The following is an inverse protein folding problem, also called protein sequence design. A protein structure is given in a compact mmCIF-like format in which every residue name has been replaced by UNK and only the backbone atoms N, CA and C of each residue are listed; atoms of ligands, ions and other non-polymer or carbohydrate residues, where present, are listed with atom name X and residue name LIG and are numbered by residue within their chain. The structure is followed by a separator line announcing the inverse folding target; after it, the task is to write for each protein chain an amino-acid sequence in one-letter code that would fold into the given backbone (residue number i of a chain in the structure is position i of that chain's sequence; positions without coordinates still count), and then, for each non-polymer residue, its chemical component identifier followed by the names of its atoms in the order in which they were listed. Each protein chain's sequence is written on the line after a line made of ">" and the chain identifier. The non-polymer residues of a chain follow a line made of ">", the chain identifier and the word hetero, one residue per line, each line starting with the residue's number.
data_IF_790313553038
#
_entry.id   IF_790313553038
#
_cell.length_a   1.000
_cell.length_b   1.000
_cell.length_c   1.000
_cell.angle_alpha   90.00
_cell.angle_beta   90.00
_cell.angle_gamma   90.00
#
_symmetry.space_group_name_H-M   'P 1'
#
loop_
_entity.id
_entity.type
_entity.pdbx_description
1 polymer ?
#
# COMPACT_ATOMS: atom_id res chain seq x y z
N UNK A 1 15.66 8.41 10.83
CA UNK A 1 14.80 9.49 9.80
C UNK A 1 14.67 9.04 8.78
N UNK A 2 13.88 7.31 8.10
CA UNK A 2 14.24 6.95 7.09
C UNK A 2 12.96 6.04 6.78
N UNK A 3 11.87 5.91 7.42
CA UNK A 3 11.26 4.28 7.19
C UNK A 3 9.80 5.29 6.74
N UNK A 4 9.49 7.00 6.72
CA UNK A 4 8.39 6.94 5.79
C UNK A 4 8.96 7.26 4.38
N UNK A 5 10.23 7.63 4.56
CA UNK A 5 10.49 7.56 3.18
C UNK A 5 10.40 6.58 1.97
N UNK A 6 10.69 5.36 2.26
CA UNK A 6 10.21 3.94 1.19
C UNK A 6 8.47 4.33 1.41
N UNK A 7 7.93 4.88 2.34
CA UNK A 7 6.48 4.84 1.67
C UNK A 7 5.91 5.68 1.01
N UNK A 8 6.69 6.88 0.86
CA UNK A 8 6.88 8.10 -0.27
C UNK A 8 7.56 7.83 -1.41
N UNK A 9 8.14 6.97 -1.50
CA UNK A 9 8.66 6.24 -2.50
C UNK A 9 8.11 5.25 -3.56
N UNK A 10 7.20 4.83 -2.63
CA UNK A 10 6.14 3.24 -2.96
C UNK A 10 5.22 4.63 -3.49
N UNK A 11 4.51 5.78 -3.02
CA UNK A 11 3.59 5.90 -3.60
C UNK A 11 4.02 7.26 -4.93
N UNK A 12 5.25 7.48 -4.72
CA UNK A 12 5.70 7.91 -6.54
C UNK A 12 5.36 7.28 -7.71
N UNK A 13 5.91 5.86 -7.11
CA UNK A 13 5.98 4.70 -7.72
C UNK A 13 4.53 4.51 -8.61
N UNK A 14 3.69 4.34 -7.45
CA UNK A 14 2.47 4.01 -7.49
C UNK A 14 1.60 5.22 -8.49
N UNK A 15 2.10 6.44 -8.42
CA UNK A 15 1.19 7.81 -9.36
C UNK A 15 1.82 7.59 -10.69
N UNK A 16 3.03 7.42 -11.03
CA UNK A 16 3.74 7.05 -12.12
C UNK A 16 2.78 5.62 -12.85
N UNK A 17 2.59 4.63 -12.05
CA UNK A 17 1.98 3.26 -12.67
C UNK A 17 0.61 3.64 -12.82
N UNK A 18 -0.58 4.31 -11.95
CA UNK A 18 -1.66 5.07 -12.46
C UNK A 18 -1.59 5.86 -13.77
N UNK A 19 -0.99 6.30 -13.86
CA UNK A 19 -0.70 7.49 -15.09
C UNK A 19 -0.82 6.82 -15.99
N UNK A 20 0.40 5.78 -15.80
CA UNK A 20 0.54 4.75 -17.50
C UNK A 20 -0.85 3.85 -18.15
N UNK A 21 -1.24 3.40 -16.60
CA UNK A 21 -2.61 2.94 -16.60
C UNK A 21 -3.91 3.60 -17.12
N UNK A 22 -4.01 5.22 -16.50
CA UNK A 22 -4.89 6.00 -16.94
C UNK A 22 -4.83 5.81 -18.68
N UNK A 23 -3.36 6.22 -19.12
CA UNK A 23 -2.93 6.82 -20.20
C UNK A 23 -3.64 5.39 -21.54
N UNK A 24 -3.16 4.10 -20.75
CA UNK A 24 -3.61 2.82 -21.49
C UNK A 24 -4.97 3.06 -21.78
N UNK A 25 -5.43 3.19 -20.43
CA UNK A 25 -6.97 2.70 -20.71
C UNK A 25 -8.01 4.13 -21.94
N UNK A 26 -6.83 5.13 -22.20
CA UNK A 26 -7.23 6.29 -23.17
C UNK A 26 -7.06 5.50 -24.80
N UNK A 27 -6.09 5.02 -24.82
CA UNK A 27 -5.58 4.31 -26.04
C UNK A 27 -6.70 4.13 -26.96
N UNK A 28 -6.97 4.04 -28.53
CA UNK A 28 -7.35 3.56 -29.17
C UNK A 28 -6.48 2.14 -29.72
N UNK A 29 -6.59 1.31 -29.18
CA UNK A 29 -6.20 -0.28 -29.60
C UNK A 29 -6.31 -1.48 -28.66
N UNK A 30 -5.86 -2.62 -29.29
CA UNK A 30 -5.97 -3.74 -28.38
C UNK A 30 -4.37 -3.83 -26.90
N UNK A 31 -4.86 -2.83 -25.87
CA UNK A 31 -4.42 -2.21 -24.98
C UNK A 31 -4.24 -3.87 -24.19
N UNK A 32 -5.18 -4.68 -24.54
CA UNK A 32 -5.51 -6.18 -22.68
C UNK A 32 -4.79 -6.13 -22.43
N UNK A 33 -3.45 -6.64 -23.03
CA UNK A 33 -2.13 -6.82 -22.14
C UNK A 33 -1.24 -6.07 -21.41
N UNK A 34 -1.39 -4.82 -22.08
CA UNK A 34 -0.88 -3.88 -20.89
C UNK A 34 -1.35 -3.17 -19.72
N UNK A 35 -2.72 -3.14 -19.94
CA UNK A 35 -3.71 -2.85 -18.74
C UNK A 35 -3.59 -3.78 -17.95
N UNK A 36 -3.34 -5.72 -18.48
CA UNK A 36 -2.91 -6.76 -17.30
C UNK A 36 -1.81 -6.55 -16.47
N UNK A 37 -0.94 -6.18 -17.25
CA UNK A 37 0.89 -6.27 -16.99
C UNK A 37 0.52 -5.43 -15.73
N UNK A 38 -0.21 -4.19 -16.38
CA UNK A 38 0.20 -2.63 -15.12
C UNK A 38 -0.71 -2.99 -14.12
N UNK A 39 -1.96 -3.41 -14.22
CA UNK A 39 -2.52 -3.63 -13.13
C UNK A 39 -1.89 -5.18 -11.71
N UNK A 40 -1.26 -6.15 -12.71
CA UNK A 40 -0.56 -6.98 -12.16
C UNK A 40 0.60 -6.28 -10.89
N UNK A 41 1.40 -5.70 -11.73
CA UNK A 41 2.34 -4.46 -11.26
C UNK A 41 1.98 -4.14 -9.90
N UNK A 42 0.41 -3.37 -10.19
CA UNK A 42 0.31 -2.45 -9.18
C UNK A 42 -0.23 -3.19 -8.12
N UNK A 43 -1.34 -4.61 -8.26
CA UNK A 43 -1.76 -5.18 -6.95
C UNK A 43 -0.23 -5.77 -5.97
N UNK A 44 0.91 -6.40 -7.09
CA UNK A 44 1.85 -7.12 -6.43
C UNK A 44 2.91 -5.88 -5.41
N UNK A 45 2.51 -4.42 -6.01
CA UNK A 45 3.16 -3.48 -5.11
C UNK A 45 2.05 -3.11 -4.01
N UNK A 46 1.17 -2.98 -4.32
CA UNK A 46 0.06 -2.71 -3.48
C UNK A 46 0.09 -3.64 -2.05
N UNK A 47 0.34 -4.80 -2.43
CA UNK A 47 0.36 -5.65 -1.24
C UNK A 47 1.58 -5.85 -0.21
N UNK A 48 2.48 -5.96 -1.26
CA UNK A 48 4.45 -5.12 -0.29
C UNK A 48 4.39 -3.89 0.00
N UNK A 49 3.05 -2.82 -0.14
CA UNK A 49 2.80 -1.81 0.13
C UNK A 49 2.34 -1.42 1.84
N UNK A 50 1.22 -2.39 1.62
CA UNK A 50 0.12 -2.14 2.73
C UNK A 50 1.01 -2.68 3.99
N UNK A 51 1.59 -4.31 3.22
CA UNK A 51 2.71 -5.22 4.42
C UNK A 51 3.36 -4.07 5.23
N UNK A 52 4.32 -3.68 4.23
CA UNK A 52 4.84 -2.37 4.99
C UNK A 52 4.91 -1.43 6.27
N UNK A 53 3.49 -0.89 5.43
CA UNK A 53 2.41 -0.05 5.96
C UNK A 53 1.94 -0.38 7.58
N UNK A 54 1.29 -1.38 7.59
CA UNK A 54 1.00 -2.01 8.35
C UNK A 54 1.73 -2.43 10.07
N UNK A 55 3.19 -3.02 9.68
CA UNK A 55 4.29 -3.54 10.27
C UNK A 55 4.81 -1.72 10.53
N UNK A 56 4.56 -0.79 10.07
CA UNK A 56 5.14 0.73 10.73
C UNK A 56 4.05 1.03 11.54
N UNK A 57 2.57 0.83 11.64
CA UNK A 57 1.53 1.15 12.15
C UNK A 57 1.49 0.41 13.61
N UNK A 58 1.92 -0.72 13.21
CA UNK A 58 2.49 -1.96 14.31
C UNK A 58 3.66 -1.34 15.24
N UNK A 59 4.36 -1.17 14.93
CA UNK A 59 5.64 -0.46 15.77
C UNK A 59 5.19 1.06 16.20
N UNK A 60 4.28 1.81 15.69
CA UNK A 60 3.56 2.82 16.20
C UNK A 60 2.49 2.97 17.06
N UNK A 61 1.70 1.88 17.43
CA UNK A 61 0.53 1.87 18.38
C UNK A 61 0.76 1.95 19.62
N UNK A 62 1.79 2.97 20.20
CA UNK A 62 1.92 3.13 21.63
C UNK A 62 1.39 4.67 21.79
N UNK A 63 1.65 5.58 20.73
CA UNK A 63 1.24 7.00 21.24
C UNK A 63 -0.03 7.74 20.30
N UNK A 64 -0.47 6.81 19.42
CA UNK A 64 -1.49 7.28 18.76
C UNK A 64 -2.61 6.75 18.44
N UNK A 65 -3.78 6.84 18.78
CA UNK A 65 -4.89 6.73 19.02
C UNK A 65 -5.16 5.70 17.77
N UNK A 66 -5.15 4.21 18.16
CA UNK A 66 -5.46 2.99 17.37
C UNK A 66 -6.39 3.22 16.54
N UNK A 67 -7.94 3.85 16.48
CA UNK A 67 -9.10 4.02 15.52
C UNK A 67 -8.93 4.95 14.46
N UNK A 68 -8.07 6.12 14.53
CA UNK A 68 -7.54 6.86 13.55
C UNK A 68 -6.19 6.58 12.56
N UNK A 69 -5.26 5.79 13.54
CA UNK A 69 -4.20 4.79 12.50
C UNK A 69 -4.81 3.66 11.75
N UNK A 70 -6.20 3.05 11.97
CA UNK A 70 -6.90 1.91 11.63
C UNK A 70 -7.48 2.45 10.23
N UNK A 71 -8.32 3.48 10.72
CA UNK A 71 -9.05 4.06 9.61
C UNK A 71 -8.04 4.46 8.33
N UNK A 72 -7.38 5.58 8.24
CA UNK A 72 -5.57 5.89 7.48
C UNK A 72 -5.34 4.90 6.45
N UNK A 73 -5.42 3.61 7.24
CA UNK A 73 -4.38 2.76 6.31
C UNK A 73 -5.58 1.28 6.00
N UNK A 74 -6.53 1.49 6.79
CA UNK A 74 -7.71 -0.01 6.00
C UNK A 74 -7.98 0.89 4.26
N UNK A 75 -7.26 1.69 3.83
CA UNK A 75 -8.00 2.02 2.57
C UNK A 75 -7.86 1.61 1.51
N UNK A 76 -6.89 0.61 1.34
CA UNK A 76 -6.15 0.05 0.12
C UNK A 76 -7.22 -0.91 -0.06
N UNK A 77 -7.94 -2.05 0.67
CA UNK A 77 -8.25 -2.96 0.88
C UNK A 77 -9.41 -3.14 -0.85
N UNK A 78 -10.24 -2.26 -1.22
CA UNK A 78 -11.03 -1.73 -2.28
C UNK A 78 -10.13 -2.11 -3.81
N UNK A 79 -9.15 -1.21 -3.56
CA UNK A 79 -8.19 -0.96 -4.99
C UNK A 79 -7.66 -2.35 -4.92
N UNK A 80 -6.89 -2.91 -4.18
CA UNK A 80 -6.91 -4.27 -4.07
C UNK A 80 -7.90 -5.38 -5.28
N UNK A 81 -9.26 -5.23 -5.08
CA UNK A 81 -9.98 -5.70 -4.97
C UNK A 81 -10.60 -5.56 -6.32
N UNK A 82 -10.11 -4.31 -7.03
CA UNK A 82 -10.29 -3.55 -8.35
C UNK A 82 -9.21 -4.02 -9.33
N UNK A 83 -8.22 -4.25 -8.47
CA UNK A 83 -7.14 -4.41 -9.43
C UNK A 83 -7.35 -6.34 -9.57
N UNK A 84 -7.34 -7.26 -9.00
CA UNK A 84 -7.82 -8.20 -9.02
C UNK A 84 -8.98 -8.80 -9.95
N UNK A 85 -9.90 -8.15 -9.76
CA UNK A 85 -10.93 -8.50 -10.47
C UNK A 85 -10.61 -7.71 -12.20
N UNK A 86 -9.49 -6.95 -12.37
CA UNK A 86 -9.01 -6.56 -13.72
C UNK A 86 -8.22 -7.84 -14.41
N UNK A 87 -7.34 -8.16 -13.38
CA UNK A 87 -6.76 -9.28 -14.10
C UNK A 87 -7.36 -10.54 -14.18
N UNK A 88 -8.32 -10.73 -13.45
CA UNK A 88 -9.08 -12.03 -13.71
C UNK A 88 -9.84 -11.85 -14.80
N UNK A 89 -10.53 -10.60 -15.20
CA UNK A 89 -11.50 -10.58 -16.45
C UNK A 89 -10.73 -10.34 -17.81
N UNK A 90 -8.83 -9.33 -17.81
CA UNK A 90 -8.54 -9.82 -18.28
C UNK A 90 -7.95 -10.61 -18.85
N UNK A 91 -7.02 -12.00 -17.87
CA UNK A 91 -6.65 -13.13 -17.91
C UNK A 91 -7.93 -14.44 -18.88
N UNK A 92 -8.67 -14.16 -18.89
CA UNK A 92 -9.87 -15.11 -19.41
C UNK A 92 -10.50 -14.37 -21.03
N UNK A 93 -10.01 -13.09 -20.84
CA UNK A 93 -10.71 -12.51 -22.26
C UNK A 93 -9.70 -12.68 -23.64
N UNK A 94 -10.71 -12.87 -24.20
CA UNK A 94 -10.21 -13.13 -25.90
C UNK A 94 -10.41 -11.49 -26.66
N UNK A 95 -11.61 -10.97 -26.35
CA UNK A 95 -12.12 -10.11 -27.13
C UNK A 95 -11.36 -8.12 -26.43
N UNK A 96 -11.34 -7.23 -27.50
CA UNK A 96 -10.82 -6.28 -26.76
C UNK A 96 -11.77 -5.21 -26.11
N UNK A 97 -12.96 -5.67 -26.47
CA UNK A 97 -13.86 -4.89 -25.56
C UNK A 97 -14.07 -5.22 -23.98
N UNK A 98 -13.50 -6.44 -23.62
CA UNK A 98 -12.84 -6.38 -22.11
C UNK A 98 -12.35 -5.20 -21.37
N UNK A 99 -11.52 -4.78 -22.20
CA UNK A 99 -10.54 -3.53 -21.52
C UNK A 99 -11.53 -2.09 -21.48
N UNK A 100 -12.76 -1.93 -22.66
CA UNK A 100 -13.69 -1.16 -22.17
C UNK A 100 -15.08 -1.49 -21.78
N UNK A 101 -15.22 -2.82 -21.14
CA UNK A 101 -15.84 -2.65 -19.88
C UNK A 101 -15.89 -2.35 -18.45
N UNK A 102 -13.94 -2.87 -18.54
CA UNK A 102 -13.27 -2.39 -17.49
C UNK A 102 -12.75 -1.33 -16.90
N UNK A 103 -12.90 -0.04 -17.96
CA UNK A 103 -12.20 1.49 -17.84
C UNK A 103 -13.26 1.95 -16.94
N UNK A 104 -14.33 2.25 -16.99
CA UNK A 104 -15.15 3.08 -15.89
C UNK A 104 -14.61 2.81 -14.01
N UNK A 105 -14.99 1.14 -14.16
CA UNK A 105 -14.04 0.60 -12.78
C UNK A 105 -12.71 0.92 -12.39
N UNK A 106 -11.96 0.73 -13.39
CA UNK A 106 -10.58 1.22 -13.21
C UNK A 106 -10.17 2.75 -13.16
N UNK A 107 -10.83 3.49 -13.47
CA UNK A 107 -10.96 5.10 -13.86
C UNK A 107 -10.87 5.25 -12.28
N UNK A 108 -12.21 4.72 -11.67
CA UNK A 108 -12.96 4.66 -10.26
C UNK A 108 -11.50 4.23 -9.29
N UNK A 109 -10.80 3.33 -9.51
CA UNK A 109 -9.75 2.46 -9.06
C UNK A 109 -8.77 3.56 -8.43
N UNK A 110 -8.28 4.15 -9.93
CA UNK A 110 -6.57 4.83 -9.98
C UNK A 110 -7.49 6.47 -8.97
N UNK A 111 -8.36 7.00 -9.17
CA UNK A 111 -8.94 8.13 -8.38
C UNK A 111 -8.71 7.85 -6.74
N UNK A 112 -9.27 6.48 -6.53
CA UNK A 112 -9.51 5.99 -4.89
C UNK A 112 -7.98 5.88 -4.57
N UNK A 113 -7.05 5.29 -5.39
CA UNK A 113 -5.56 4.95 -5.25
C UNK A 113 -4.65 6.25 -4.78
N UNK A 114 -5.32 7.58 -5.59
CA UNK A 114 -4.46 9.27 -5.45
C UNK A 114 -5.11 9.64 -4.50
N UNK A 115 -6.09 9.35 -3.86
CA UNK A 115 -6.83 9.88 -2.87
C UNK A 115 -6.30 9.46 -1.60
N UNK A 116 -6.48 7.97 -1.40
CA UNK A 116 -5.69 7.45 0.21
C UNK A 116 -4.37 7.91 -0.01
N UNK A 117 -3.14 7.79 -1.29
CA UNK A 117 -2.29 8.18 -1.22
C UNK A 117 -2.14 9.46 -0.25
N UNK A 118 -2.72 10.50 -1.03
CA UNK A 118 -3.13 11.73 -0.82
C UNK A 118 -3.25 12.09 0.82
N UNK A 119 -3.91 11.16 1.57
CA UNK A 119 -4.64 11.33 2.68
C UNK A 119 -3.65 10.95 3.77
N UNK A 120 -3.08 9.77 3.24
CA UNK A 120 -1.87 9.08 4.10
C UNK A 120 -0.44 10.44 4.12
N UNK A 121 -0.35 10.44 2.95
CA UNK A 121 0.83 11.72 3.12
C UNK A 121 0.45 13.09 3.83
N UNK A 122 -0.91 13.38 3.84
CA UNK A 122 -1.27 14.85 4.69
C UNK A 122 -1.12 14.33 5.99
N UNK A 123 -1.97 13.32 6.61
CA UNK A 123 -2.20 12.72 8.05
C UNK A 123 -1.56 11.71 8.03
N UNK A 124 -1.46 10.34 7.48
CA UNK A 124 -0.66 9.77 8.17
C UNK A 124 0.92 9.59 8.91
N UNK A 125 1.43 9.65 7.16
CA UNK A 125 2.72 9.60 7.49
C UNK A 125 3.75 10.80 8.78
N UNK A 126 3.11 12.32 8.59
CA UNK A 126 3.28 12.75 9.16
C UNK A 126 3.33 12.64 10.75
N UNK A 127 2.46 12.03 11.30
CA UNK A 127 1.86 10.97 12.21
C UNK A 127 2.98 9.90 12.63
N UNK A 128 3.10 9.07 11.84
CA UNK A 128 4.15 8.29 12.28
C UNK A 128 5.66 8.21 12.26
N UNK A 129 6.07 9.22 11.29
CA UNK A 129 7.05 10.04 11.73
C UNK A 129 7.47 11.23 13.38
N UNK A 130 6.37 11.80 13.96
CA UNK A 130 6.46 12.36 14.80
C UNK A 130 6.25 11.04 15.95
N UNK A 131 5.73 9.94 15.78
CA UNK A 131 5.88 8.67 16.84
C UNK A 131 6.86 7.85 16.67
N UNK A 132 7.91 8.08 15.50
CA UNK A 132 8.84 7.36 16.15
C UNK A 132 10.19 8.10 16.19
N UNK A 133 9.80 9.70 15.98
CA UNK A 133 10.99 10.53 16.64
C UNK A 133 10.86 10.31 18.16
N UNK A 134 9.46 10.81 18.98
CA UNK A 134 9.41 10.50 19.96
C UNK A 134 9.73 9.37 20.95
N UNK A 135 9.76 8.55 20.35
CA UNK A 135 10.61 7.15 20.91
C UNK A 135 11.57 7.12 20.79
N UNK A 136 12.66 7.63 19.48
CA UNK A 136 13.98 7.82 19.72
C UNK A 136 14.33 8.23 20.84
N UNK A 137 13.20 9.57 21.62
CA UNK A 137 14.23 10.32 22.14
C UNK A 137 13.99 9.88 23.49
N UNK A 138 12.88 8.55 23.60
CA UNK A 138 12.44 8.34 25.39
C UNK A 138 13.36 6.86 25.77
N UNK A 139 14.39 6.55 24.15
CA UNK A 139 15.42 5.78 24.85
C UNK A 139 16.48 6.72 25.29
N UNK A 140 16.67 6.45 27.01
CA UNK A 140 17.79 7.28 27.46
C UNK A 140 19.12 6.81 27.19
N UNK A 141 20.22 7.71 26.41
CA UNK A 141 21.21 6.98 26.67
C UNK A 141 21.96 6.95 27.68
N UNK A 142 21.60 5.50 27.96
CA UNK A 142 22.48 4.84 29.33
C UNK A 142 23.78 4.01 28.36
N UNK A 143 24.85 4.16 28.95
CA UNK A 143 25.80 3.58 27.89
C UNK A 143 26.28 2.06 28.61
N UNK A 144 25.61 1.64 29.79
CA UNK A 144 25.92 0.42 30.52
C UNK A 144 24.46 -0.55 31.35
N UNK A 145 23.74 -0.93 29.99
CA UNK A 145 22.92 -1.76 30.06
C UNK A 145 23.47 -3.17 28.79
N UNK A 146 24.16 -3.28 28.51
CA UNK A 146 24.29 -5.14 27.89
C UNK A 146 24.74 -5.98 29.06
N UNK A 147 23.50 -6.21 29.46
CA UNK A 147 22.63 -7.30 30.35
C UNK A 147 21.99 -8.36 29.59
N UNK A 148 22.00 -9.13 28.89
CA UNK A 148 21.38 -10.51 28.53
C UNK A 148 19.31 -9.95 28.46
N UNK A 149 19.13 -10.43 27.09
CA UNK A 149 18.15 -11.10 26.80
C UNK A 149 18.78 -12.01 26.01
N UNK A 150 18.35 -13.39 26.35
CA UNK A 150 18.70 -14.84 25.89
C UNK A 150 17.43 -15.24 25.06
N UNK A 151 17.59 -16.37 23.70
CA UNK A 151 16.11 -15.96 22.70
C UNK A 151 14.89 -16.95 23.17
N UNK A 152 14.02 -16.78 23.52
CA UNK A 152 12.89 -17.28 23.97
C UNK A 152 11.62 -16.35 23.36
N UNK A 153 10.96 -16.22 22.26
CA UNK A 153 9.79 -16.41 22.10
C UNK A 153 9.17 -16.16 20.65
N UNK A 154 9.15 -17.60 20.01
CA UNK A 154 8.32 -18.58 18.99
C UNK A 154 7.33 -17.52 18.53
N UNK A 155 7.79 -17.45 16.96
CA UNK A 155 6.56 -17.69 15.94
C UNK A 155 5.03 -17.54 16.42
N UNK A 156 4.48 -16.71 16.00
CA UNK A 156 3.02 -16.75 15.85
C UNK A 156 2.38 -16.72 13.66
N UNK A 157 2.32 -17.62 13.24
CA UNK A 157 2.04 -17.73 12.26
C UNK A 157 0.72 -17.28 12.02
N UNK A 158 0.05 -16.33 11.41
CA UNK A 158 -1.21 -15.97 11.12
C UNK A 158 -1.47 -16.47 9.74
N UNK A 159 -2.67 -17.64 9.85
CA UNK A 159 -3.31 -18.50 8.43
C UNK A 159 -4.27 -17.02 8.43
N UNK A 160 -4.13 -16.66 7.21
CA UNK A 160 -5.41 -16.37 6.16
C UNK A 160 -6.22 -17.56 5.22
N UNK A 161 -6.90 -18.17 5.90
CA UNK A 161 -7.77 -18.60 5.41
C UNK A 161 -8.72 -17.90 4.04
N UNK A 162 -9.11 -18.17 2.64
CA UNK A 162 -10.22 -18.41 2.02
C UNK A 162 -10.54 -19.35 1.91
#
# INVERSE_FOLDING_TARGET
>A
MKTTDSLLHDHDRFRTLLDALDAALGLRGDTRFVVRELCFTLDHRLRDHMRRESELITTCRGPLGARELTALAEGHGDEAHALNQAIWQLSGASSASTVWYMRGPLELAIAQFRYHMDAQEYKLFPALAWSLNDRVRRVPDTPDALVELSPVNRVRRWEFTY
#
